data_IF_298791552200
#
_entry.id   IF_298791552200
#
_cell.length_a   1.000
_cell.length_b   1.000
_cell.length_c   1.000
_cell.angle_alpha   90.00
_cell.angle_beta   90.00
_cell.angle_gamma   90.00
#
_symmetry.space_group_name_H-M   'P 1'
#
loop_
_entity.id
_entity.type
_entity.pdbx_description
1 polymer ?
#
# COMPACT_ATOMS: atom_id res chain seq x y z
N UNK A 1 19.43 -26.84 40.65
CA UNK A 1 18.03 -26.84 41.04
C UNK A 1 17.47 -25.41 40.32
N UNK A 2 16.42 -25.54 39.05
CA UNK A 2 16.50 -24.57 38.63
C UNK A 2 14.95 -23.95 39.39
N UNK A 3 14.81 -22.51 39.07
CA UNK A 3 13.25 -21.78 39.22
C UNK A 3 12.64 -21.92 37.79
N UNK A 4 11.84 -22.28 37.89
CA UNK A 4 10.60 -22.13 36.51
C UNK A 4 10.48 -20.89 36.99
N UNK A 5 10.40 -19.65 35.60
CA UNK A 5 9.55 -18.81 35.97
C UNK A 5 8.52 -19.29 35.00
N UNK A 6 7.25 -19.47 35.43
CA UNK A 6 6.47 -19.74 34.34
C UNK A 6 5.58 -18.28 33.77
N UNK A 7 5.85 -18.25 32.62
CA UNK A 7 5.68 -17.05 32.03
C UNK A 7 3.75 -17.59 32.28
N UNK A 8 2.97 -16.65 32.73
CA UNK A 8 1.63 -16.51 32.73
C UNK A 8 0.33 -15.87 31.20
N UNK A 9 0.83 -17.36 30.36
CA UNK A 9 0.18 -16.64 29.23
C UNK A 9 -1.57 -16.69 29.81
N UNK A 10 -2.12 -14.96 30.21
CA UNK A 10 -3.10 -14.97 30.38
C UNK A 10 -3.94 -14.88 29.11
N UNK A 11 -4.46 -15.47 28.36
CA UNK A 11 -5.23 -15.91 27.24
C UNK A 11 -6.47 -14.91 27.83
N UNK A 12 -6.73 -13.78 26.92
CA UNK A 12 -7.46 -12.42 27.57
C UNK A 12 -9.00 -13.20 27.04
N UNK A 13 -9.98 -12.74 28.23
CA UNK A 13 -11.15 -13.00 28.54
C UNK A 13 -12.31 -12.87 27.55
N UNK A 14 -12.43 -13.45 26.37
CA UNK A 14 -13.00 -13.09 25.13
C UNK A 14 -14.73 -12.64 25.67
N UNK A 15 -15.25 -12.47 26.25
CA UNK A 15 -16.39 -11.97 27.05
C UNK A 15 -15.92 -10.05 27.40
N UNK A 16 -14.11 -10.22 27.50
CA UNK A 16 -13.54 -8.69 27.82
C UNK A 16 -13.40 -7.80 26.33
N UNK A 17 -13.24 -9.14 25.40
CA UNK A 17 -12.73 -8.40 23.82
C UNK A 17 -14.42 -7.67 23.27
N UNK A 18 -14.95 -8.19 23.21
CA UNK A 18 -16.50 -8.30 22.82
C UNK A 18 -16.98 -6.89 23.38
N UNK A 19 -16.97 -6.62 24.75
CA UNK A 19 -17.04 -5.50 25.17
C UNK A 19 -16.65 -4.47 25.29
N UNK A 20 -14.98 -4.67 24.89
CA UNK A 20 -14.36 -3.48 24.27
C UNK A 20 -14.85 -3.00 23.03
N UNK A 21 -14.80 -3.71 22.32
CA UNK A 21 -15.27 -3.64 20.53
C UNK A 21 -16.63 -2.95 20.94
N UNK A 22 -17.67 -3.64 21.37
CA UNK A 22 -19.04 -2.77 21.52
C UNK A 22 -18.67 -1.45 21.76
N UNK A 23 -17.50 -0.96 22.90
CA UNK A 23 -17.69 0.62 23.36
C UNK A 23 -16.72 1.16 22.53
N UNK A 24 -16.00 0.74 22.19
CA UNK A 24 -15.48 1.58 20.72
C UNK A 24 -16.50 1.88 19.49
N UNK A 25 -17.50 1.14 19.35
CA UNK A 25 -18.57 1.33 18.51
C UNK A 25 -19.68 2.08 18.76
N UNK A 26 -19.78 2.47 19.84
CA UNK A 26 -20.65 3.11 20.48
C UNK A 26 -20.50 4.59 20.35
N UNK A 27 -21.48 5.21 19.72
CA UNK A 27 -21.24 6.88 19.52
C UNK A 27 -21.77 7.57 20.37
N UNK A 28 -22.22 6.93 21.72
CA UNK A 28 -22.70 7.84 22.78
C UNK A 28 -21.80 7.68 23.42
N UNK A 29 -20.63 6.77 23.42
CA UNK A 29 -19.92 6.97 24.55
C UNK A 29 -18.86 7.66 24.96
N UNK A 30 -18.63 8.11 26.50
CA UNK A 30 -17.38 9.34 26.31
C UNK A 30 -16.13 9.04 26.05
N UNK A 31 -15.61 9.87 24.94
CA UNK A 31 -14.46 9.69 24.22
C UNK A 31 -13.41 9.37 25.22
N UNK A 32 -12.79 9.78 25.88
CA UNK A 32 -12.21 9.09 27.38
C UNK A 32 -12.44 7.55 27.91
N UNK A 33 -13.33 7.10 27.71
CA UNK A 33 -13.61 5.59 27.62
C UNK A 33 -13.46 4.87 26.24
N UNK A 34 -13.69 5.48 24.98
CA UNK A 34 -13.30 4.97 24.17
C UNK A 34 -11.62 4.77 23.88
N UNK A 35 -11.11 5.90 24.16
CA UNK A 35 -9.82 6.04 24.45
C UNK A 35 -9.01 4.73 25.29
N UNK A 36 -9.63 4.84 26.45
CA UNK A 36 -9.15 3.39 26.99
C UNK A 36 -9.29 2.48 26.79
N UNK A 37 -10.84 1.92 26.33
CA UNK A 37 -10.57 0.53 25.47
C UNK A 37 -9.84 0.58 23.84
N UNK A 38 -9.94 1.36 23.50
CA UNK A 38 -8.73 1.53 22.38
C UNK A 38 -7.15 1.45 22.37
N UNK A 39 -6.72 1.71 23.86
CA UNK A 39 -5.52 1.69 24.20
C UNK A 39 -5.23 -0.05 25.10
N UNK A 40 -6.26 -0.34 25.17
CA UNK A 40 -6.21 -1.95 25.73
C UNK A 40 -6.54 -2.85 24.82
N UNK A 41 -7.45 -2.42 23.60
CA UNK A 41 -7.03 -3.58 22.32
C UNK A 41 -5.95 -3.13 21.42
N UNK A 42 -5.14 -1.85 21.13
CA UNK A 42 -4.09 -2.31 20.76
C UNK A 42 -3.21 -2.45 21.56
N UNK A 43 -2.73 -2.89 22.91
CA UNK A 43 -2.16 -3.52 23.87
C UNK A 43 -1.81 -5.20 23.73
N UNK A 44 -3.19 -5.89 22.97
CA UNK A 44 -3.63 -7.30 23.58
C UNK A 44 -3.14 -7.39 22.32
N UNK A 45 -3.36 -6.29 20.67
CA UNK A 45 -3.67 -7.22 19.58
C UNK A 45 -2.92 -6.18 18.47
N UNK A 46 -2.49 -5.17 18.86
CA UNK A 46 -1.37 -4.49 17.68
C UNK A 46 -0.25 -4.79 18.15
N UNK A 47 0.73 -5.58 16.84
CA UNK A 47 2.11 -5.89 16.58
C UNK A 47 2.73 -5.30 17.94
N UNK A 48 3.11 -5.58 18.88
CA UNK A 48 4.33 -4.86 19.59
C UNK A 48 5.65 -4.81 18.81
N UNK A 49 6.28 -3.65 18.26
CA UNK A 49 7.26 -3.71 18.20
C UNK A 49 8.28 -3.52 19.03
N UNK A 50 8.65 -4.73 19.61
CA UNK A 50 9.72 -5.13 21.01
C UNK A 50 11.06 -5.10 19.61
N UNK A 51 12.33 -4.40 20.14
CA UNK A 51 13.56 -5.01 19.69
C UNK A 51 13.83 -6.22 20.19
N UNK A 52 13.77 -7.18 19.85
CA UNK A 52 13.85 -8.92 19.89
C UNK A 52 14.69 -9.06 19.31
N UNK A 53 15.20 -10.31 19.92
CA UNK A 53 16.64 -10.76 18.75
C UNK A 53 16.19 -11.17 17.43
N UNK A 54 14.54 -11.95 17.08
CA UNK A 54 13.87 -12.04 16.35
C UNK A 54 13.84 -10.49 15.13
N UNK A 55 13.52 -9.30 15.56
CA UNK A 55 14.35 -8.08 15.01
C UNK A 55 15.68 -8.07 14.60
N UNK A 56 16.18 -8.11 15.14
CA UNK A 56 17.65 -7.94 14.59
C UNK A 56 18.20 -8.58 13.91
N UNK A 57 17.90 -9.91 13.79
CA UNK A 57 18.12 -11.31 12.89
C UNK A 57 17.51 -10.80 11.91
N UNK A 58 16.00 -10.07 11.61
CA UNK A 58 15.73 -10.23 10.91
C UNK A 58 16.41 -8.54 9.87
N UNK A 59 16.86 -7.59 10.80
CA UNK A 59 17.50 -6.56 10.38
C UNK A 59 18.69 -7.16 9.43
N UNK A 60 19.69 -7.87 9.95
CA UNK A 60 20.80 -8.25 9.85
C UNK A 60 20.37 -9.29 8.35
N UNK A 61 19.49 -9.99 8.16
CA UNK A 61 18.79 -10.72 6.84
C UNK A 61 18.73 -9.54 5.82
N UNK A 62 17.55 -8.62 6.00
CA UNK A 62 17.66 -7.90 5.01
C UNK A 62 18.72 -6.85 4.89
N UNK A 63 20.02 -6.30 5.50
CA UNK A 63 21.33 -5.77 5.15
C UNK A 63 21.82 -6.71 4.34
N UNK A 64 21.87 -7.88 4.56
CA UNK A 64 22.83 -9.46 3.99
C UNK A 64 21.88 -9.67 2.75
N UNK A 65 20.72 -9.29 2.39
CA UNK A 65 20.28 -9.22 1.17
C UNK A 65 21.33 -8.91 -0.39
N UNK A 66 21.71 -9.22 -0.97
CA UNK A 66 22.39 -9.00 -2.35
C UNK A 66 21.30 -9.13 -3.36
N UNK A 67 21.10 -7.87 -4.09
CA UNK A 67 20.47 -8.00 -5.35
C UNK A 67 21.34 -7.73 -6.53
N UNK A 68 21.44 -8.67 -7.30
CA UNK A 68 22.26 -8.08 -9.21
C UNK A 68 21.74 -6.84 -9.13
N UNK A 69 22.91 -6.04 -9.22
CA UNK A 69 22.60 -4.46 -10.42
C UNK A 69 21.55 -4.56 -11.34
N UNK A 70 21.06 -3.85 -10.83
CA UNK A 70 20.12 -3.81 -12.96
C UNK A 70 21.26 -3.34 -14.29
N UNK A 71 20.60 -3.19 -15.22
CA UNK A 71 20.89 -3.03 -16.14
C UNK A 71 21.63 -1.74 -16.08
N UNK A 72 22.67 -1.32 -16.62
CA UNK A 72 23.41 0.08 -16.32
C UNK A 72 22.49 1.40 -17.16
N UNK A 73 22.25 1.99 -16.58
CA UNK A 73 21.02 3.29 -17.15
C UNK A 73 21.93 4.06 -18.35
N UNK A 74 21.12 4.12 -19.49
CA UNK A 74 21.83 5.03 -20.68
C UNK A 74 22.25 6.18 -19.53
N UNK A 75 23.66 6.78 -20.49
CA UNK A 75 24.01 8.09 -19.59
C UNK A 75 23.29 9.18 -19.41
N UNK A 76 22.57 9.41 -20.83
CA UNK A 76 21.56 10.59 -21.30
C UNK A 76 20.27 10.00 -20.44
N UNK A 77 19.82 8.98 -19.75
CA UNK A 77 18.42 8.38 -18.82
C UNK A 77 17.85 9.73 -18.05
N UNK A 78 18.67 10.32 -17.74
CA UNK A 78 18.49 11.67 -16.22
C UNK A 78 19.29 13.07 -16.46
N UNK A 79 18.45 14.65 -16.61
CA UNK A 79 19.51 15.64 -16.32
C UNK A 79 19.94 15.19 -14.69
N UNK A 80 19.49 14.82 -13.90
CA UNK A 80 19.75 14.54 -12.50
C UNK A 80 21.24 14.07 -12.18
N UNK A 81 22.21 14.23 -10.63
CA UNK A 81 22.97 13.38 -10.69
C UNK A 81 21.97 12.22 -10.27
N UNK A 82 23.35 11.56 -9.84
CA UNK A 82 23.34 10.02 -9.14
C UNK A 82 22.97 10.41 -7.48
N UNK A 83 23.32 12.05 -6.99
CA UNK A 83 22.58 11.78 -5.62
C UNK A 83 21.17 11.84 -5.68
N UNK A 84 21.02 13.16 -6.72
CA UNK A 84 19.84 13.70 -6.41
C UNK A 84 18.83 12.16 -7.06
N UNK A 85 19.19 11.92 -7.90
CA UNK A 85 18.41 10.56 -8.72
C UNK A 85 18.22 9.50 -7.39
N UNK A 86 18.90 8.86 -6.13
CA UNK A 86 19.20 8.19 -5.53
C UNK A 86 18.26 8.92 -4.46
N UNK A 87 17.76 10.04 -4.25
CA UNK A 87 16.93 10.58 -3.00
C UNK A 87 15.74 10.99 -3.81
N UNK A 88 15.51 11.24 -5.34
CA UNK A 88 14.05 11.16 -5.35
C UNK A 88 13.47 9.52 -5.57
N UNK A 89 14.25 8.63 -5.48
CA UNK A 89 13.72 7.02 -5.46
C UNK A 89 13.25 6.88 -4.15
N UNK A 90 14.06 7.18 -2.95
CA UNK A 90 13.86 7.41 -2.01
C UNK A 90 12.68 8.29 -1.43
N UNK A 91 12.51 9.11 -1.97
CA UNK A 91 11.40 10.11 -1.98
C UNK A 91 10.20 9.87 -2.53
N UNK A 92 10.02 8.86 -3.42
CA UNK A 92 8.74 8.03 -4.12
C UNK A 92 8.90 7.15 -2.60
N UNK A 93 9.46 5.94 -1.79
CA UNK A 93 9.08 5.03 -1.54
C UNK A 93 8.69 5.32 -0.12
N UNK A 94 10.11 6.58 0.70
CA UNK A 94 9.24 6.87 2.00
C UNK A 94 8.36 8.01 2.21
N UNK A 95 7.98 8.74 0.83
CA UNK A 95 7.04 9.88 0.81
C UNK A 95 5.12 8.87 0.89
N UNK A 96 5.32 7.80 -0.23
CA UNK A 96 4.69 6.59 -0.28
C UNK A 96 3.85 6.45 1.14
N UNK A 97 4.98 5.71 1.84
CA UNK A 97 4.47 5.09 3.29
C UNK A 97 4.53 6.17 4.41
N UNK A 98 4.75 7.79 4.41
CA UNK A 98 3.95 9.21 5.03
C UNK A 98 3.03 9.28 4.73
N UNK A 99 3.05 9.62 3.68
CA UNK A 99 1.30 9.75 2.91
C UNK A 99 0.02 8.32 3.50
N UNK A 100 0.69 7.02 3.35
CA UNK A 100 -0.17 6.40 4.03
C UNK A 100 -0.42 6.45 5.35
N UNK A 101 0.48 6.47 6.50
CA UNK A 101 0.69 6.38 7.94
C UNK A 101 0.00 7.93 7.88
N UNK A 102 0.24 8.95 7.20
CA UNK A 102 -1.08 10.20 7.55
C UNK A 102 -2.30 10.01 7.40
N UNK A 103 -2.31 9.18 6.16
CA UNK A 103 -4.17 9.07 5.76
C UNK A 103 -4.41 7.83 6.85
N UNK A 104 -4.11 7.21 7.28
CA UNK A 104 -4.73 6.23 8.39
C UNK A 104 -5.69 7.01 9.25
N UNK A 105 -4.86 8.38 9.66
CA UNK A 105 -5.22 9.15 10.55
C UNK A 105 -6.70 9.95 10.22
N UNK A 106 -7.56 9.77 8.91
CA UNK A 106 -8.60 10.34 8.57
C UNK A 106 -9.86 9.30 7.96
N UNK A 107 -9.19 8.15 7.02
CA UNK A 107 -9.41 7.38 6.51
C UNK A 107 -10.94 6.59 6.77
N UNK A 108 -12.22 6.73 6.07
CA UNK A 108 -13.66 6.88 6.59
C UNK A 108 -14.22 7.82 7.33
N UNK A 109 -13.71 8.74 7.30
CA UNK A 109 -14.08 10.16 7.93
C UNK A 109 -14.61 11.39 6.55
N UNK A 110 -15.76 11.65 7.10
CA UNK A 110 -16.11 12.79 6.01
C UNK A 110 -15.22 14.32 7.13
N UNK A 111 -14.97 15.17 6.12
CA UNK A 111 -14.27 16.25 6.81
C UNK A 111 -14.88 16.67 7.60
N UNK A 112 -16.59 17.16 7.80
CA UNK A 112 -17.08 17.49 8.77
C UNK A 112 -16.75 16.27 10.07
N UNK A 113 -16.26 15.30 9.97
CA UNK A 113 -16.07 14.12 11.27
C UNK A 113 -14.27 14.44 11.23
N UNK A 114 -13.63 15.10 10.55
CA UNK A 114 -12.40 14.98 10.79
C UNK A 114 -12.53 16.25 11.50
N UNK A 115 -13.11 17.61 11.62
CA UNK A 115 -13.34 19.15 12.49
C UNK A 115 -13.84 18.48 13.30
N UNK A 116 -14.70 17.73 13.86
CA UNK A 116 -15.24 17.38 15.05
C UNK A 116 -14.63 16.37 16.11
N UNK A 117 -13.35 15.74 15.31
CA UNK A 117 -12.76 14.28 16.22
C UNK A 117 -11.29 15.20 16.08
N UNK A 118 -10.95 16.34 15.66
CA UNK A 118 -9.46 16.98 15.29
C UNK A 118 -9.35 18.61 15.83
N UNK A 119 -9.07 18.94 16.92
CA UNK A 119 -8.74 20.29 17.02
C UNK A 119 -7.97 21.12 15.36
N UNK A 120 -8.65 22.61 14.98
CA UNK A 120 -8.08 22.94 13.96
C UNK A 120 -6.51 23.44 13.65
N UNK A 121 -5.83 23.11 14.74
CA UNK A 121 -4.49 23.24 14.97
C UNK A 121 -3.89 22.02 15.05
N UNK A 122 -4.39 21.14 14.77
CA UNK A 122 -3.94 19.62 14.97
C UNK A 122 -2.84 19.23 13.62
N UNK A 123 -1.51 18.76 14.14
CA UNK A 123 -0.37 18.39 13.36
C UNK A 123 -0.46 17.33 12.64
N UNK A 124 -0.82 16.52 11.92
CA UNK A 124 -0.63 15.36 11.00
C UNK A 124 0.34 14.86 11.03
N UNK A 125 0.84 13.94 11.81
CA UNK A 125 2.24 13.29 11.23
C UNK A 125 2.18 11.91 11.84
N UNK A 126 3.06 10.78 11.17
CA UNK A 126 2.89 9.44 11.52
C UNK A 126 3.42 8.63 13.38
N UNK A 127 2.28 9.04 13.87
CA UNK A 127 2.91 8.64 15.34
C UNK A 127 1.69 9.87 15.91
N UNK A 128 1.45 11.00 15.53
CA UNK A 128 0.35 11.29 15.91
C UNK A 128 -0.91 10.38 17.20
N UNK A 129 -1.53 11.90 17.91
CA UNK A 129 -2.59 10.85 18.44
C UNK A 129 -4.21 10.67 17.29
N UNK A 130 -4.86 9.26 17.22
CA UNK A 130 -5.75 9.37 16.07
C UNK A 130 -6.95 9.38 16.68
N UNK A 131 -8.26 9.43 16.00
CA UNK A 131 -9.57 8.91 16.51
C UNK A 131 -9.78 7.36 17.28
N UNK A 132 -10.24 7.15 18.16
CA UNK A 132 -10.28 6.19 19.13
C UNK A 132 -11.58 4.69 18.23
N UNK A 133 -11.32 4.47 17.11
CA UNK A 133 -12.24 3.91 16.39
C UNK A 133 -11.54 1.99 16.28
N UNK A 134 -12.61 1.05 15.66
CA UNK A 134 -11.90 -0.21 15.70
C UNK A 134 -11.19 -0.59 13.95
N UNK A 135 -11.09 0.71 13.58
CA UNK A 135 -10.08 0.92 12.46
C UNK A 135 -8.96 0.90 12.82
N UNK A 136 -8.56 1.86 13.21
CA UNK A 136 -7.55 2.42 13.71
C UNK A 136 -6.64 1.58 14.72
N UNK A 137 -7.29 0.99 15.65
CA UNK A 137 -6.96 0.31 16.49
C UNK A 137 -6.38 -1.04 16.33
N UNK A 138 -6.12 -1.24 14.78
CA UNK A 138 -5.76 -2.58 14.11
C UNK A 138 -4.29 -2.07 13.88
N UNK A 139 -3.72 -1.20 13.82
CA UNK A 139 -2.45 -0.35 13.72
C UNK A 139 -1.57 -0.04 14.85
N UNK A 140 -0.45 -0.16 15.11
CA UNK A 140 0.35 0.48 15.96
C UNK A 140 0.49 2.00 15.83
N UNK A 141 1.17 2.60 16.97
CA UNK A 141 1.46 4.02 16.53
C UNK A 141 2.38 4.62 15.59
N UNK A 142 2.34 5.37 14.44
CA UNK A 142 2.72 5.78 13.62
C UNK A 142 3.03 4.12 12.71
N UNK A 143 2.80 3.49 12.65
CA UNK A 143 2.58 2.36 11.27
C UNK A 143 1.73 3.12 10.14
N UNK A 144 1.95 2.22 8.88
CA UNK A 144 1.38 2.21 7.86
C UNK A 144 0.12 0.84 7.75
N UNK A 145 -0.45 0.93 6.27
CA UNK A 145 -1.06 0.16 6.23
C UNK A 145 -0.94 -0.30 4.66
N UNK A 146 -1.69 -1.59 4.50
CA UNK A 146 -1.85 -2.16 3.36
C UNK A 146 -1.10 -1.66 2.14
N UNK A 147 -1.55 -0.20 2.04
CA UNK A 147 -0.94 0.49 0.67
C UNK A 147 1.14 0.63 0.60
N UNK A 148 1.61 0.60 1.97
CA UNK A 148 3.27 0.32 2.03
C UNK A 148 3.15 -1.40 1.79
N UNK A 149 2.68 -1.47 2.77
CA UNK A 149 2.97 -3.03 3.04
C UNK A 149 3.13 -3.99 1.40
N UNK A 150 1.97 -3.60 0.63
CA UNK A 150 1.75 -4.30 -0.76
C UNK A 150 3.16 -3.64 -1.80
N UNK A 151 3.56 -2.32 -1.42
CA UNK A 151 4.18 -1.57 -2.32
C UNK A 151 6.10 -2.34 -1.43
N UNK A 152 6.05 -2.94 -0.64
CA UNK A 152 6.88 -3.25 -0.37
C UNK A 152 7.73 -4.70 -0.84
N UNK A 153 6.41 -5.66 -0.97
CA UNK A 153 6.32 -6.81 -1.36
C UNK A 153 6.35 -6.59 -3.45
N UNK A 154 6.25 -5.65 -3.93
CA UNK A 154 6.28 -4.91 -5.51
C UNK A 154 7.65 -4.83 -5.30
N UNK A 155 8.34 -4.01 -4.67
CA UNK A 155 9.66 -3.71 -4.42
C UNK A 155 10.67 -4.78 -4.34
N UNK A 156 10.67 -5.85 -3.44
CA UNK A 156 11.29 -7.15 -3.41
C UNK A 156 11.13 -7.60 -4.86
N UNK A 157 9.53 -8.23 -4.80
CA UNK A 157 9.77 -8.89 -6.17
C UNK A 157 10.59 -8.53 -7.22
N UNK A 158 10.41 -6.91 -7.98
CA UNK A 158 11.47 -5.94 -8.84
C UNK A 158 12.79 -6.30 -8.20
N UNK A 159 13.46 -6.58 -7.21
CA UNK A 159 14.41 -6.27 -6.80
C UNK A 159 15.29 -8.12 -6.81
N UNK A 160 14.22 -9.08 -6.81
CA UNK A 160 14.87 -10.40 -7.24
C UNK A 160 14.83 -10.61 -8.73
N UNK A 161 13.86 -10.00 -9.49
CA UNK A 161 13.59 -10.41 -10.93
C UNK A 161 14.50 -9.12 -11.78
N UNK A 162 15.56 -9.01 -10.98
CA UNK A 162 16.19 -7.54 -11.84
C UNK A 162 15.41 -6.22 -12.63
N UNK A 163 14.39 -5.89 -11.99
CA UNK A 163 13.78 -4.95 -12.24
C UNK A 163 12.69 -5.39 -12.89
N UNK A 164 12.51 -6.05 -13.51
CA UNK A 164 11.14 -6.87 -14.91
C UNK A 164 10.83 -8.17 -14.09
N UNK A 165 9.02 -7.61 -14.36
CA UNK A 165 8.00 -8.71 -13.79
C UNK A 165 7.94 -9.84 -14.96
N UNK A 166 8.87 -10.75 -15.04
CA UNK A 166 9.17 -11.76 -16.37
C UNK A 166 7.84 -12.88 -15.78
N UNK A 167 7.56 -13.02 -14.90
CA UNK A 167 6.23 -13.76 -14.51
C UNK A 167 5.12 -13.61 -14.38
N UNK A 168 4.68 -12.45 -15.09
CA UNK A 168 2.95 -12.33 -14.97
C UNK A 168 2.41 -11.68 -13.55
N UNK A 169 3.86 -11.59 -12.43
CA UNK A 169 2.99 -11.11 -11.22
C UNK A 169 2.80 -12.45 -10.12
N UNK A 170 3.01 -13.74 -10.69
CA UNK A 170 2.88 -14.61 -9.85
C UNK A 170 3.97 -14.61 -8.42
N UNK A 171 5.27 -14.31 -8.38
CA UNK A 171 5.80 -13.91 -7.33
C UNK A 171 4.73 -13.21 -6.56
N UNK A 172 4.59 -11.86 -6.84
CA UNK A 172 4.36 -11.02 -6.24
C UNK A 172 2.58 -11.75 -5.59
N UNK A 173 1.91 -12.75 -6.52
CA UNK A 173 0.89 -13.15 -5.95
C UNK A 173 0.62 -13.65 -4.43
N UNK A 174 1.76 -15.11 -4.59
CA UNK A 174 2.36 -15.98 -3.99
C UNK A 174 2.89 -15.04 -2.65
N UNK A 175 3.34 -13.89 -2.37
CA UNK A 175 3.99 -13.01 -1.30
C UNK A 175 2.48 -12.37 -0.92
N UNK A 176 1.95 -11.82 -1.60
CA UNK A 176 0.42 -11.32 -1.35
C UNK A 176 -0.11 -12.09 -0.44
N UNK A 177 -0.41 -13.78 -0.61
CA UNK A 177 -0.90 -14.47 -0.03
C UNK A 177 -0.54 -14.73 1.61
N UNK A 178 0.99 -14.97 1.03
CA UNK A 178 1.68 -15.18 2.34
C UNK A 178 1.64 -13.88 3.34
N UNK A 179 1.73 -12.55 3.04
CA UNK A 179 1.51 -11.50 3.44
C UNK A 179 0.04 -11.23 4.53
N UNK A 180 -0.87 -11.77 3.66
CA UNK A 180 -2.59 -11.41 4.03
C UNK A 180 -2.62 -12.54 5.20
N UNK A 181 -1.52 -13.50 5.17
CA UNK A 181 -1.40 -14.66 6.34
C UNK A 181 -1.24 -14.28 7.85
N UNK A 182 0.23 -13.74 7.43
CA UNK A 182 1.34 -13.69 8.61
C UNK A 182 1.90 -12.45 8.64
N UNK A 183 1.51 -11.64 7.79
CA UNK A 183 2.35 -10.34 7.62
C UNK A 183 3.38 -10.31 7.65
N UNK A 184 4.36 -9.28 7.99
CA UNK A 184 5.55 -9.37 8.27
C UNK A 184 6.39 -9.83 9.34
N UNK A 185 5.81 -11.18 9.54
CA UNK A 185 6.26 -11.42 10.79
C UNK A 185 7.55 -11.13 11.91
N UNK A 186 8.56 -11.32 10.75
CA UNK A 186 10.29 -10.97 11.20
C UNK A 186 10.36 -9.22 12.08
N UNK A 187 8.94 -8.65 11.41
CA UNK A 187 9.58 -7.24 12.30
C UNK A 187 7.88 -7.32 13.46
N UNK A 188 7.73 -8.12 13.58
CA UNK A 188 6.22 -8.25 14.80
C UNK A 188 5.19 -8.07 13.89
N UNK A 189 4.91 -7.70 12.90
CA UNK A 189 3.62 -8.05 12.23
C UNK A 189 2.87 -9.30 12.18
N UNK A 190 1.58 -9.36 12.32
CA UNK A 190 0.88 -10.75 12.51
C UNK A 190 0.04 -10.77 11.11
N UNK A 191 -0.56 -10.15 10.52
CA UNK A 191 -1.16 -10.37 9.46
C UNK A 191 -1.32 -9.06 8.54
N UNK A 192 -2.22 -9.16 7.52
CA UNK A 192 -2.19 -8.33 5.90
C UNK A 192 -4.36 -6.98 7.16
N UNK A 193 -3.34 -6.43 7.75
CA UNK A 193 -4.24 -4.94 8.18
C UNK A 193 -4.50 -4.13 6.92
N UNK A 194 -5.42 -3.59 6.88
CA UNK A 194 -6.26 -2.80 6.25
C UNK A 194 -6.38 -3.62 5.25
N UNK A 195 -6.24 -4.92 4.54
CA UNK A 195 -6.45 -5.47 3.33
C UNK A 195 -8.32 -5.21 2.59
N UNK A 196 -8.06 -4.31 1.75
CA UNK A 196 -9.69 -3.75 0.86
C UNK A 196 -10.17 -5.01 0.43
N UNK A 197 -11.64 -5.04 1.04
CA UNK A 197 -12.09 -6.50 0.33
C UNK A 197 -12.35 -6.64 -1.17
N UNK A 198 -12.35 -5.96 -2.17
CA UNK A 198 -11.72 -6.41 -3.32
C UNK A 198 -10.73 -7.24 -3.56
N UNK A 199 -9.60 -6.71 -3.11
CA UNK A 199 -8.29 -7.32 -3.13
C UNK A 199 -8.79 -8.60 -2.28
N UNK A 200 -8.82 -8.72 -0.97
CA UNK A 200 -9.50 -9.82 -0.24
C UNK A 200 -9.73 -10.74 -0.90
N UNK A 201 -11.04 -10.59 -2.13
CA UNK A 201 -12.25 -11.45 -2.94
C UNK A 201 -11.48 -12.29 -3.88
N UNK A 202 -10.16 -11.63 -4.52
CA UNK A 202 -9.84 -11.93 -5.33
C UNK A 202 -8.52 -12.77 -4.75
N UNK A 203 -7.86 -12.62 -3.73
CA UNK A 203 -6.50 -13.66 -3.51
C UNK A 203 -6.90 -15.14 -2.85
N UNK A 204 -8.73 -14.86 -2.10
CA UNK A 204 -9.48 -15.75 -1.73
C UNK A 204 -9.71 -16.61 -3.49
N UNK A 205 -10.22 -16.47 -4.52
CA UNK A 205 -10.20 -16.82 -5.34
C UNK A 205 -9.84 -18.37 -6.37
N UNK A 206 -10.48 -19.05 -6.72
CA UNK A 206 -9.39 -20.33 -7.06
C UNK A 206 -9.13 -19.84 -8.32
N UNK A 207 -7.88 -20.82 -8.14
CA UNK A 207 -6.68 -20.38 -9.31
C UNK A 207 -6.01 -19.31 -8.99
N UNK A 208 -5.89 -18.29 -7.61
CA UNK A 208 -5.55 -17.25 -7.80
C UNK A 208 -3.49 -17.33 -7.72
N UNK A 209 -2.79 -18.01 -6.76
CA UNK A 209 -1.51 -18.69 -7.18
C UNK A 209 -1.37 -18.99 -8.12
N UNK A 210 -1.67 -19.34 -8.82
CA UNK A 210 -1.34 -20.07 -10.07
C UNK A 210 -1.49 -19.18 -11.34
N UNK A 211 -2.90 -18.72 -11.51
CA UNK A 211 -3.30 -18.07 -12.21
C UNK A 211 -3.64 -16.62 -12.37
N UNK A 212 -3.16 -15.42 -11.61
CA UNK A 212 -3.19 -14.55 -10.52
C UNK A 212 -4.61 -13.49 -11.55
N UNK A 213 -3.81 -12.92 -12.75
CA UNK A 213 -4.23 -12.36 -13.55
C UNK A 213 -5.63 -12.55 -14.23
N UNK A 214 -6.19 -14.01 -14.34
CA UNK A 214 -7.11 -14.53 -14.89
C UNK A 214 -8.16 -14.53 -13.45
N UNK A 215 -7.62 -15.27 -12.59
CA UNK A 215 -8.38 -15.10 -11.17
C UNK A 215 -8.85 -13.81 -10.85
N UNK A 216 -8.15 -12.32 -11.10
CA UNK A 216 -8.79 -10.99 -10.82
C UNK A 216 -9.75 -10.85 -12.14
N UNK A 217 -9.69 -11.08 -13.26
CA UNK A 217 -10.19 -10.92 -14.46
C UNK A 217 -11.92 -11.52 -14.53
N UNK A 218 -11.56 -12.15 -13.63
CA UNK A 218 -13.16 -13.21 -13.47
C UNK A 218 -13.85 -12.98 -12.56
N UNK A 219 -13.31 -12.63 -11.37
CA UNK A 219 -14.13 -11.49 -10.18
C UNK A 219 -14.43 -10.61 -10.69
N UNK A 220 -13.50 -9.68 -11.27
CA UNK A 220 -14.09 -8.45 -12.16
C UNK A 220 -15.34 -8.45 -13.23
N UNK A 221 -15.20 -9.85 -13.59
CA UNK A 221 -16.18 -9.37 -14.70
C UNK A 221 -17.71 -10.30 -14.10
N UNK A 222 -17.79 -11.17 -13.20
CA UNK A 222 -18.71 -11.61 -12.26
C UNK A 222 -19.02 -10.31 -11.17
N UNK A 223 -18.58 -9.00 -11.31
CA UNK A 223 -19.25 -8.09 -10.12
C UNK A 223 -19.88 -7.26 -11.46
N UNK A 224 -19.73 -7.21 -12.53
CA UNK A 224 -20.37 -7.05 -13.99
C UNK A 224 -19.35 -5.43 -14.41
N UNK A 225 -18.41 -5.92 -13.69
CA UNK A 225 -17.30 -4.87 -14.60
C UNK A 225 -17.04 -3.24 -14.04
N UNK A 226 -17.63 -3.81 -12.78
CA UNK A 226 -17.98 -2.22 -11.39
C UNK A 226 -16.68 -1.85 -10.50
N UNK A 227 -15.91 -3.05 -10.28
CA UNK A 227 -15.37 -2.60 -9.57
C UNK A 227 -14.18 -1.74 -9.69
N UNK A 228 -14.28 -0.43 -9.09
CA UNK A 228 -12.46 0.11 -9.68
C UNK A 228 -12.18 1.07 -8.56
N UNK A 229 -11.86 -0.20 -6.54
CA UNK A 229 -10.78 0.45 -6.38
C UNK A 229 -9.42 1.10 -6.57
N UNK A 230 -9.03 1.94 -5.90
CA UNK A 230 -7.61 2.00 -5.69
C UNK A 230 -6.39 1.13 -5.31
N UNK A 231 -6.76 -0.22 -4.88
CA UNK A 231 -5.66 -1.28 -4.20
C UNK A 231 -4.54 -1.12 -5.00
N UNK A 232 -4.89 -1.21 -6.72
CA UNK A 232 -3.47 -0.96 -7.26
C UNK A 232 -2.43 0.26 -7.40
N UNK A 233 -3.55 1.05 -7.52
CA UNK A 233 -3.28 2.42 -7.55
C UNK A 233 -2.47 2.78 -6.58
N UNK A 234 -2.78 2.20 -5.31
CA UNK A 234 -1.79 3.02 -4.12
C UNK A 234 -0.62 1.95 -3.80
N UNK A 235 0.02 1.12 -4.44
CA UNK A 235 1.11 0.50 -4.23
C UNK A 235 1.89 0.54 -5.67
N UNK A 236 1.81 0.88 -6.97
CA UNK A 236 2.25 0.81 -7.76
C UNK A 236 3.54 2.14 -8.44
N UNK A 237 3.12 3.15 -7.53
CA UNK A 237 3.99 3.61 -8.09
C UNK A 237 5.61 4.10 -8.19
N UNK A 238 5.92 2.62 -7.66
CA UNK A 238 7.44 2.29 -7.20
C UNK A 238 7.50 1.37 -8.56
N UNK A 239 6.87 1.31 -9.68
CA UNK A 239 6.96 -0.02 -10.81
C UNK A 239 7.59 1.33 -12.09
N UNK A 240 7.32 2.47 -11.76
CA UNK A 240 8.09 3.33 -12.48
C UNK A 240 9.48 4.05 -12.30
N UNK A 241 10.14 3.62 -11.24
CA UNK A 241 11.81 3.27 -10.54
C UNK A 241 12.18 2.22 -11.78
N UNK A 242 12.31 1.28 -11.71
CA UNK A 242 13.21 0.15 -12.56
C UNK A 242 12.99 1.01 -13.97
N UNK A 243 13.93 0.85 -14.52
CA UNK A 243 14.13 0.96 -16.26
C UNK A 243 13.47 2.42 -16.52
N UNK A 244 13.44 3.75 -15.68
CA UNK A 244 12.65 4.83 -15.78
C UNK A 244 12.79 5.29 -16.66
N UNK A 245 14.13 5.31 -18.30
CA UNK A 245 13.67 5.83 -19.05
C UNK A 245 13.47 4.78 -20.39
N UNK A 246 12.98 3.89 -20.07
CA UNK A 246 12.23 2.84 -20.75
C UNK A 246 10.90 3.12 -20.70
N UNK A 247 9.90 3.34 -21.27
CA UNK A 247 8.44 3.60 -20.81
C UNK A 247 7.82 2.28 -21.03
N UNK A 248 8.26 1.36 -21.80
CA UNK A 248 7.76 -0.06 -22.28
C UNK A 248 7.72 -0.65 -20.99
N UNK A 249 9.16 -0.70 -20.15
CA UNK A 249 9.06 -1.34 -19.52
C UNK A 249 8.15 -0.73 -18.15
N UNK A 250 8.26 0.49 -18.11
CA UNK A 250 7.63 1.01 -17.30
C UNK A 250 6.26 0.49 -17.25
N UNK A 251 5.21 0.33 -18.36
CA UNK A 251 3.97 -0.15 -18.90
C UNK A 251 4.20 -1.62 -18.48
N UNK A 252 4.89 -2.61 -18.59
CA UNK A 252 5.13 -3.64 -18.58
C UNK A 252 5.02 -3.86 -17.49
N UNK A 253 5.82 -3.31 -16.33
CA UNK A 253 5.80 -3.43 -15.35
C UNK A 253 4.43 -3.40 -14.47
N UNK A 254 4.45 -2.11 -14.60
CA UNK A 254 3.29 -1.27 -14.17
C UNK A 254 1.62 -2.82 -13.81
N UNK A 255 1.42 -2.30 -15.60
CA UNK A 255 0.46 -3.40 -15.88
C UNK A 255 0.12 -4.87 -15.04
N UNK A 256 1.41 -5.55 -15.22
CA UNK A 256 1.77 -6.91 -14.47
C UNK A 256 1.15 -6.67 -13.04
N UNK A 257 1.73 -6.09 -12.37
CA UNK A 257 1.34 -5.92 -10.59
C UNK A 257 0.29 -5.59 -10.49
N UNK A 258 -0.38 -4.61 -11.26
CA UNK A 258 -1.77 -4.25 -11.46
C UNK A 258 -2.61 -5.15 -11.63
N UNK A 259 -2.35 -5.74 -12.70
CA UNK A 259 -3.33 -7.22 -12.98
C UNK A 259 -3.99 -8.07 -12.39
N UNK A 260 -2.68 -8.81 -11.48
CA UNK A 260 -2.66 -9.68 -10.44
C UNK A 260 -3.61 -9.25 -9.74
N UNK A 261 -4.59 -8.20 -9.00
CA UNK A 261 -6.15 -7.91 -8.29
C UNK A 261 -6.96 -7.20 -8.87
N UNK A 262 -6.01 -6.62 -9.86
CA UNK A 262 -7.24 -5.61 -10.58
C UNK A 262 -7.20 -5.79 -12.01
N UNK A 263 -8.21 -6.28 -12.86
CA UNK A 263 -8.35 -6.50 -13.97
C UNK A 263 -9.09 -4.88 -14.98
N UNK A 264 -9.64 -4.14 -14.05
CA UNK A 264 -10.70 -2.69 -15.04
C UNK A 264 -9.05 -1.92 -15.30
N UNK A 265 -9.87 -1.89 -16.48
CA UNK A 265 -8.97 -1.42 -17.93
C UNK A 265 -8.45 0.09 -16.95
N UNK A 266 -9.31 0.97 -16.34
CA UNK A 266 -9.19 2.21 -15.38
C UNK A 266 -8.29 2.23 -14.30
N UNK A 267 -8.61 1.50 -13.68
CA UNK A 267 -7.11 1.20 -12.61
C UNK A 267 -5.93 1.02 -13.10
N UNK A 268 -5.51 0.01 -14.47
CA UNK A 268 -4.76 0.06 -15.01
C UNK A 268 -4.25 1.30 -15.78
N UNK A 269 -4.72 1.77 -16.13
CA UNK A 269 -4.30 2.90 -16.89
C UNK A 269 -4.46 4.14 -15.47
N UNK A 270 -4.86 3.78 -14.60
CA UNK A 270 -4.31 5.23 -13.36
C UNK A 270 -3.16 4.75 -12.94
N UNK A 271 -2.87 3.20 -12.85
CA UNK A 271 -1.40 2.89 -12.20
C UNK A 271 -0.43 3.25 -13.37
N UNK A 272 -0.41 3.51 -14.36
CA UNK A 272 0.32 3.86 -15.46
C UNK A 272 0.50 5.04 -15.50
N UNK A 273 -0.50 6.22 -15.44
CA UNK A 273 -0.16 7.07 -15.21
C UNK A 273 0.61 7.61 -14.12
N UNK A 274 0.57 7.48 -12.61
CA UNK A 274 1.05 7.42 -11.91
C UNK A 274 2.34 6.73 -12.20
N UNK A 275 2.83 5.58 -12.50
CA UNK A 275 3.96 5.20 -12.58
C UNK A 275 5.28 5.83 -13.72
N UNK A 276 4.26 6.44 -14.40
CA UNK A 276 5.39 7.47 -15.84
C UNK A 276 5.29 8.86 -14.85
N UNK A 277 4.48 9.38 -13.97
CA UNK A 277 4.83 10.21 -13.20
C UNK A 277 6.25 10.48 -12.19
N UNK A 278 6.51 8.98 -11.81
CA UNK A 278 7.66 8.79 -10.88
C UNK A 278 8.74 8.69 -11.74
N UNK A 279 8.36 8.10 -12.84
CA UNK A 279 9.66 7.58 -14.40
C UNK A 279 10.07 9.35 -15.11
N UNK A 280 8.97 10.05 -15.14
CA UNK A 280 9.42 11.42 -16.10
C UNK A 280 10.14 12.34 -14.53
N UNK A 281 9.88 12.20 -13.74
CA UNK A 281 10.69 12.96 -12.63
C UNK A 281 11.72 12.11 -12.15
N UNK A 282 12.07 11.30 -12.36
CA UNK A 282 13.28 10.37 -12.16
C UNK A 282 14.31 10.63 -13.50
N UNK A 283 13.62 11.48 -15.05
CA UNK A 283 14.41 11.56 -15.91
C UNK A 283 15.11 13.17 -15.95
N UNK A 284 14.27 14.05 -14.20
CA UNK A 284 14.45 14.89 -14.56
C UNK A 284 13.85 16.13 -14.83
N UNK A 285 12.52 15.74 -15.43
CA UNK A 285 11.80 16.71 -15.85
C UNK A 285 10.75 17.63 -14.68
N UNK A 286 10.37 18.54 -14.35
CA UNK A 286 10.27 19.11 -13.51
C UNK A 286 8.89 20.16 -13.66
N UNK A 287 8.54 20.15 -15.18
CA UNK A 287 7.27 20.85 -15.49
C UNK A 287 6.18 20.08 -14.77
N UNK A 288 5.10 20.12 -14.33
CA UNK A 288 4.09 19.14 -13.77
C UNK A 288 3.24 19.64 -14.80
N UNK A 289 3.22 20.44 -15.60
CA UNK A 289 1.78 20.04 -16.48
C UNK A 289 2.26 18.87 -17.51
N UNK A 290 3.58 19.03 -18.61
CA UNK A 290 4.48 18.34 -18.97
C UNK A 290 4.62 16.84 -18.65
N UNK A 291 4.33 16.85 -17.35
CA UNK A 291 4.58 15.66 -16.20
C UNK A 291 3.24 14.54 -16.21
N UNK A 292 2.16 15.84 -16.23
CA UNK A 292 0.77 14.82 -16.52
C UNK A 292 0.46 14.76 -17.73
N UNK A 293 0.73 15.62 -18.83
CA UNK A 293 0.34 15.54 -20.10
C UNK A 293 0.59 14.11 -20.56
N UNK A 294 1.92 13.92 -20.29
CA UNK A 294 2.98 12.65 -21.14
C UNK A 294 2.45 11.62 -20.37
N UNK A 295 2.32 11.41 -19.09
CA UNK A 295 1.88 10.35 -18.13
C UNK A 295 0.43 9.92 -18.61
N UNK A 296 -0.46 10.72 -18.23
CA UNK A 296 -2.03 10.47 -18.88
C UNK A 296 -2.37 10.21 -20.75
N UNK A 297 -1.19 10.54 -21.51
CA UNK A 297 -1.05 10.07 -22.82
C UNK A 297 -0.30 8.50 -22.67
N UNK A 298 0.21 7.91 -22.18
CA UNK A 298 0.74 6.90 -21.83
C UNK A 298 -0.39 5.89 -21.03
N UNK A 299 -1.10 6.67 -20.27
CA UNK A 299 -2.23 5.97 -19.18
C UNK A 299 -3.57 5.45 -20.83
N UNK A 300 -3.51 6.54 -21.38
CA UNK A 300 -4.62 6.77 -22.42
C UNK A 300 -4.46 5.01 -23.52
N UNK A 301 -3.44 4.57 -23.84
CA UNK A 301 -3.23 3.67 -25.19
C UNK A 301 -3.99 2.27 -24.24
N UNK A 302 -3.88 2.40 -22.63
CA UNK A 302 -4.17 0.91 -22.24
C UNK A 302 -5.87 0.89 -21.88
N UNK A 303 -6.49 1.99 -22.80
CA UNK A 303 -8.22 2.11 -22.65
C UNK A 303 -8.73 1.72 -23.99
N UNK A 304 -9.81 0.91 -23.71
CA UNK A 304 -10.25 -0.09 -24.77
C UNK A 304 -11.59 0.28 -25.22
N UNK A 305 -12.09 0.98 -24.70
CA UNK A 305 -13.61 1.86 -24.88
C UNK A 305 -13.81 3.23 -24.68
N UNK A 306 -14.61 3.66 -25.55
CA UNK A 306 -14.79 5.39 -25.29
C UNK A 306 -15.18 6.02 -24.36
N UNK A 307 -16.18 5.20 -23.39
CA UNK A 307 -17.01 5.11 -21.96
C UNK A 307 -15.45 4.91 -21.39
N UNK A 308 -14.72 4.72 -21.23
CA UNK A 308 -13.38 4.01 -19.97
C UNK A 308 -12.68 5.67 -20.70
N UNK A 309 -12.61 5.56 -21.60
CA UNK A 309 -11.35 6.73 -21.79
C UNK A 309 -12.04 8.92 -21.37
N UNK A 310 -13.80 8.33 -21.83
CA UNK A 310 -14.04 9.81 -21.55
C UNK A 310 -14.46 9.56 -19.89
N UNK A 311 -14.52 8.43 -19.06
CA UNK A 311 -14.67 8.74 -17.69
C UNK A 311 -13.22 8.55 -17.02
N UNK A 312 -11.85 8.64 -17.45
CA UNK A 312 -10.91 8.76 -17.25
C UNK A 312 -10.38 10.03 -17.65
N UNK A 313 -10.69 10.56 -18.49
CA UNK A 313 -10.42 12.17 -18.77
C UNK A 313 -11.10 13.36 -17.21
N UNK A 314 -12.60 12.74 -17.48
CA UNK A 314 -13.14 13.48 -16.57
C UNK A 314 -12.66 13.36 -15.21
N UNK A 315 -11.66 12.13 -14.57
CA UNK A 315 -10.87 11.75 -13.00
C UNK A 315 -9.89 12.44 -13.50
N UNK A 316 -8.93 12.32 -14.79
CA UNK A 316 -7.80 13.14 -14.42
C UNK A 316 -7.57 14.87 -14.38
N UNK A 317 -8.70 15.33 -14.78
CA UNK A 317 -8.75 16.82 -14.72
C UNK A 317 -9.66 17.33 -14.13
N UNK A 318 -9.87 16.88 -12.35
CA UNK A 318 -10.60 17.60 -11.82
C UNK A 318 -10.57 19.10 -11.01
N UNK A 319 -11.21 19.78 -10.57
CA UNK A 319 -10.86 21.44 -10.22
C UNK A 319 -11.18 21.52 -9.12
N UNK A 320 -11.68 20.52 -8.25
CA UNK A 320 -12.05 20.51 -6.89
C UNK A 320 -12.27 19.10 -6.47
N UNK A 321 -12.17 18.33 -5.02
CA UNK A 321 -12.00 17.41 -4.36
C UNK A 321 -13.63 16.84 -3.84
N UNK A 322 -14.69 17.90 -4.22
CA UNK A 322 -15.83 18.06 -3.74
C UNK A 322 -16.44 17.32 -4.88
N UNK A 323 -15.98 16.11 -6.10
CA UNK A 323 -17.03 15.82 -7.24
C UNK A 323 -17.65 14.71 -6.70
#
# INVERSE_FOLDING_TARGET
>A
MGNSLTASTNQPNSLDVISLMTLLENKDAPVGQKRAAFERLQQEFAPQTHQTKAYSDELSRVFALRFDPWEQRPQDASTLSEVDLADRIRGCIFGAALGDAIGLCTEFMTQSQVEENYPPDFEFFPGCDVHPDSHRMMFPKGDWTDDTDQMILILQSLLQTGGRCNDQGSDFASQLVTWKDSGFSGLGDSGGAGLGQATKKIILSDGFINEPCTAARKVWEQSGKSLAPNGAVMRTAVTGVPFFWDSVIVDENTLAYCRVTHADPRCAASCVAISHCVSLLLRGIDDVNRILSDALSHAEKHLNSHECIDEFHRFASVSSLEQ
#
